data_IF_255731624336
#
_entry.id   IF_255731624336
#
_cell.length_a   1.000
_cell.length_b   1.000
_cell.length_c   1.000
_cell.angle_alpha   90.00
_cell.angle_beta   90.00
_cell.angle_gamma   90.00
#
_symmetry.space_group_name_H-M   'P 1'
#
loop_
_entity.id
_entity.type
_entity.pdbx_description
1 polymer ?
#
# COMPACT_ATOMS: atom_id res chain seq x y z
N UNK A 1 21.74 -17.54 -6.56
CA UNK A 1 20.49 -17.34 -5.97
C UNK A 1 19.85 -15.83 -5.86
N UNK A 2 18.74 -15.25 -6.34
CA UNK A 2 18.29 -14.00 -6.50
C UNK A 2 17.49 -13.71 -4.69
N UNK A 3 18.43 -13.14 -4.31
CA UNK A 3 17.53 -13.06 -2.82
C UNK A 3 16.77 -11.76 -2.84
N UNK A 4 15.56 -11.81 -2.91
CA UNK A 4 14.40 -10.95 -2.75
C UNK A 4 14.09 -10.29 -1.82
N UNK A 5 14.84 -8.90 -1.30
CA UNK A 5 14.99 -7.92 -0.81
C UNK A 5 12.67 -7.56 -0.39
N UNK A 6 12.26 -8.23 0.75
CA UNK A 6 11.47 -7.43 1.58
C UNK A 6 11.44 -7.31 2.95
N UNK A 7 10.53 -6.42 3.12
CA UNK A 7 10.64 -5.30 4.47
C UNK A 7 9.11 -5.03 4.51
N UNK A 8 8.81 -5.34 5.98
CA UNK A 8 7.76 -4.90 6.70
C UNK A 8 7.33 -4.16 7.42
N UNK A 9 6.81 -3.14 7.46
CA UNK A 9 6.45 -1.71 8.06
C UNK A 9 5.85 -1.87 9.02
N UNK A 10 5.30 -1.62 10.30
CA UNK A 10 4.59 -0.92 11.25
C UNK A 10 4.01 0.41 10.74
N UNK A 11 2.59 0.50 10.26
CA UNK A 11 2.26 2.34 10.51
C UNK A 11 1.75 2.07 11.02
N UNK A 12 1.92 3.20 12.82
CA UNK A 12 1.06 3.54 13.95
C UNK A 12 0.52 5.45 13.79
N UNK A 13 -0.64 5.51 13.56
CA UNK A 13 -1.01 6.69 13.69
C UNK A 13 -2.18 6.96 14.88
N UNK A 14 -2.35 8.03 15.46
CA UNK A 14 -3.44 8.61 16.33
C UNK A 14 -4.54 9.43 15.49
N UNK A 15 -5.93 9.25 15.83
CA UNK A 15 -6.66 9.33 15.46
C UNK A 15 -7.30 10.94 15.60
N UNK A 16 -7.28 11.86 15.60
CA UNK A 16 -7.80 12.93 15.84
C UNK A 16 -9.22 13.46 15.66
N UNK A 17 -10.09 12.40 14.70
CA UNK A 17 -11.19 12.54 14.80
C UNK A 17 -11.56 11.36 14.90
N UNK A 18 -13.39 10.73 15.72
CA UNK A 18 -13.28 9.56 15.41
C UNK A 18 -13.64 8.85 13.48
N UNK A 19 -12.48 7.75 13.58
CA UNK A 19 -12.48 7.31 11.85
C UNK A 19 -13.48 5.92 12.17
N UNK A 20 -14.58 6.11 10.90
CA UNK A 20 -15.00 5.06 10.28
C UNK A 20 -14.72 4.16 9.26
N UNK A 21 -14.21 3.07 9.26
CA UNK A 21 -13.21 2.43 8.26
C UNK A 21 -14.75 1.20 8.00
N UNK A 22 -14.37 1.20 6.29
CA UNK A 22 -14.98 -0.35 6.10
C UNK A 22 -14.51 -1.54 6.77
N UNK A 23 -15.37 -2.97 6.72
CA UNK A 23 -14.91 -3.78 7.25
C UNK A 23 -14.09 -4.17 6.78
N UNK A 24 -13.11 -4.00 4.90
CA UNK A 24 -12.22 -4.24 4.43
C UNK A 24 -11.11 -2.86 4.06
N UNK A 25 -10.64 -2.30 5.01
CA UNK A 25 -9.76 -0.74 4.82
C UNK A 25 -8.79 -1.25 3.92
N UNK A 26 -8.25 -2.15 3.45
CA UNK A 26 -7.24 -2.13 2.74
C UNK A 26 -7.22 -1.48 1.17
N UNK A 27 -8.71 -1.12 1.25
CA UNK A 27 -8.55 -1.03 -0.69
C UNK A 27 -8.71 0.97 -0.35
N UNK A 28 -9.44 1.12 0.81
CA UNK A 28 -9.90 2.55 1.20
C UNK A 28 -7.94 3.16 1.64
N UNK A 29 -7.33 2.09 2.39
CA UNK A 29 -5.97 2.45 2.39
C UNK A 29 -5.00 2.88 1.16
N UNK A 30 -5.05 2.07 0.41
CA UNK A 30 -4.18 1.96 -0.85
C UNK A 30 -5.02 3.22 -1.28
N UNK A 31 -5.94 3.28 -1.83
CA UNK A 31 -6.44 4.63 -2.42
C UNK A 31 -5.97 5.93 -1.61
N UNK A 32 -6.03 6.12 -0.61
CA UNK A 32 -5.28 7.17 0.21
C UNK A 32 -3.72 7.40 0.28
N UNK A 33 -3.25 6.24 0.07
CA UNK A 33 -1.83 6.12 -0.13
C UNK A 33 -1.18 6.38 -1.61
N UNK A 34 -2.09 6.32 -2.69
CA UNK A 34 -1.90 6.37 -4.10
C UNK A 34 -2.14 7.67 -4.24
N UNK A 35 -2.97 8.14 -3.71
CA UNK A 35 -3.60 9.57 -3.91
C UNK A 35 -2.36 10.55 -3.34
N UNK A 36 -1.89 10.09 -2.31
CA UNK A 36 -1.01 11.20 -1.05
C UNK A 36 0.64 10.72 -2.06
N UNK A 37 0.99 9.68 -2.46
CA UNK A 37 2.24 9.33 -3.58
C UNK A 37 2.17 9.92 -4.63
N UNK A 38 1.08 10.17 -5.58
CA UNK A 38 1.12 10.92 -6.33
C UNK A 38 1.40 12.40 -6.29
N UNK A 39 0.53 13.47 -5.36
CA UNK A 39 0.91 14.45 -5.04
C UNK A 39 2.33 15.07 -4.67
N UNK A 40 2.77 13.97 -3.71
CA UNK A 40 4.24 14.27 -3.53
C UNK A 40 5.06 13.96 -4.51
N UNK A 41 5.10 12.66 -5.52
CA UNK A 41 6.18 12.27 -6.03
C UNK A 41 5.88 12.53 -7.74
N UNK A 42 4.15 12.41 -8.11
CA UNK A 42 4.08 12.90 -9.42
C UNK A 42 4.22 14.56 -9.89
N UNK A 43 5.77 14.92 -10.89
CA UNK A 43 5.45 16.01 -11.69
C UNK A 43 4.24 16.86 -12.16
N UNK A 44 3.36 15.62 -12.60
CA UNK A 44 2.26 16.27 -13.64
C UNK A 44 1.28 16.17 -12.70
N UNK A 45 0.89 15.87 -11.68
CA UNK A 45 -0.13 15.43 -10.53
C UNK A 45 -1.38 16.35 -11.13
N UNK A 46 -0.31 17.53 -10.36
CA UNK A 46 -1.64 18.95 -10.92
C UNK A 46 -1.83 19.56 -12.10
N UNK A 47 -1.28 18.92 -13.22
CA UNK A 47 -1.55 19.64 -14.26
C UNK A 47 -2.57 18.93 -15.16
N UNK A 48 -2.93 17.68 -14.69
CA UNK A 48 -3.60 16.49 -15.50
C UNK A 48 -4.63 15.94 -14.85
N UNK A 49 -5.73 16.92 -14.35
CA UNK A 49 -6.89 16.58 -13.56
C UNK A 49 -6.50 15.15 -13.06
N UNK A 50 -6.27 14.76 -12.05
CA UNK A 50 -5.74 12.77 -12.11
C UNK A 50 -4.94 11.94 -12.23
N UNK A 51 -4.37 12.28 -13.86
CA UNK A 51 -3.55 11.45 -14.58
C UNK A 51 -1.93 11.57 -14.43
N UNK A 52 -1.28 10.67 -14.57
CA UNK A 52 0.23 11.03 -14.22
C UNK A 52 0.23 10.75 -16.30
N UNK A 53 1.37 11.63 -16.47
CA UNK A 53 1.55 11.91 -17.71
C UNK A 53 3.12 12.00 -17.95
N UNK A 54 3.80 11.86 -16.57
CA UNK A 54 5.09 11.59 -16.82
C UNK A 54 5.56 10.45 -17.84
N UNK A 55 7.24 11.48 -18.48
CA UNK A 55 7.68 11.45 -19.69
C UNK A 55 9.00 11.12 -19.00
N UNK A 56 10.05 9.92 -19.16
CA UNK A 56 9.66 8.48 -19.47
C UNK A 56 8.96 8.31 -18.33
N UNK A 57 7.98 6.96 -18.19
CA UNK A 57 7.44 6.46 -17.63
C UNK A 57 8.46 6.19 -15.90
N UNK A 58 9.09 5.57 -16.28
CA UNK A 58 10.49 4.70 -15.68
C UNK A 58 10.84 6.11 -14.56
N UNK A 59 11.03 7.18 -14.91
CA UNK A 59 11.20 8.31 -14.13
C UNK A 59 10.31 8.41 -12.88
N UNK A 60 9.07 8.58 -13.02
CA UNK A 60 8.02 8.69 -12.19
C UNK A 60 7.76 7.84 -10.97
N UNK A 61 8.15 8.16 -9.82
CA UNK A 61 8.06 7.29 -8.41
C UNK A 61 7.01 6.96 -8.51
N UNK A 62 5.77 7.62 -8.67
CA UNK A 62 4.25 7.10 -8.23
C UNK A 62 3.96 5.81 -9.53
N UNK A 63 4.21 6.02 -10.56
CA UNK A 63 4.50 4.82 -11.81
C UNK A 63 4.79 3.73 -11.00
N UNK A 64 6.09 3.85 -10.55
CA UNK A 64 6.90 2.93 -10.37
C UNK A 64 6.10 2.08 -9.31
N UNK A 65 6.02 2.77 -8.25
CA UNK A 65 5.24 2.25 -6.74
C UNK A 65 4.12 1.72 -7.52
N UNK A 66 2.78 2.61 -7.45
CA UNK A 66 1.43 2.79 -7.44
C UNK A 66 0.86 1.90 -8.57
N UNK A 67 1.36 2.57 -9.85
CA UNK A 67 0.92 1.96 -11.14
C UNK A 67 2.05 1.45 -12.10
N UNK A 68 2.69 0.49 -11.98
CA UNK A 68 3.88 0.48 -12.70
C UNK A 68 3.24 -0.34 -14.39
N UNK A 69 3.76 0.22 -15.27
CA UNK A 69 3.95 0.05 -16.52
C UNK A 69 4.03 -1.96 -16.84
N UNK A 70 2.95 -1.79 -17.72
CA UNK A 70 2.66 -3.43 -18.55
C UNK A 70 4.22 -3.50 -18.93
N UNK A 71 4.59 -4.83 -18.35
CA UNK A 71 5.84 -5.48 -19.14
C UNK A 71 6.16 -6.79 -19.92
N UNK A 72 6.68 -6.71 -21.53
CA UNK A 72 6.59 -8.16 -21.60
C UNK A 72 7.60 -9.03 -20.96
N UNK A 73 6.79 -9.99 -21.02
CA UNK A 73 7.76 -10.92 -20.27
C UNK A 73 8.28 -11.42 -21.13
N UNK A 74 9.91 -12.30 -20.96
CA UNK A 74 10.78 -12.90 -22.13
C UNK A 74 10.46 -14.04 -22.48
N UNK A 75 9.55 -15.07 -21.59
CA UNK A 75 9.03 -15.94 -22.26
C UNK A 75 7.64 -16.30 -22.67
N UNK A 76 7.32 -15.04 -22.95
CA UNK A 76 5.99 -15.11 -23.16
C UNK A 76 5.42 -13.67 -23.87
N UNK A 77 5.34 -13.61 -25.14
CA UNK A 77 5.20 -12.53 -25.90
C UNK A 77 3.66 -11.56 -25.73
N UNK A 78 3.44 -11.55 -24.41
CA UNK A 78 2.66 -10.94 -23.99
C UNK A 78 2.55 -9.76 -23.07
N UNK A 79 2.13 -8.69 -23.33
CA UNK A 79 2.14 -7.67 -22.04
C UNK A 79 1.33 -8.00 -20.95
N UNK A 80 2.41 -8.16 -19.95
CA UNK A 80 1.25 -8.26 -18.46
C UNK A 80 1.56 -7.34 -17.25
N UNK A 81 0.63 -7.28 -16.81
CA UNK A 81 0.24 -6.35 -16.44
C UNK A 81 1.29 -6.35 -14.86
N UNK A 82 2.27 -5.49 -14.41
CA UNK A 82 2.76 -5.66 -12.89
C UNK A 82 2.30 -5.52 -12.03
N UNK A 83 2.25 -6.23 -10.76
CA UNK A 83 1.79 -6.01 -9.97
C UNK A 83 2.66 -5.00 -8.97
N UNK A 84 1.91 -4.08 -8.00
CA UNK A 84 2.56 -2.95 -7.39
C UNK A 84 3.35 -3.51 -6.01
N UNK A 85 4.61 -3.41 -5.97
CA UNK A 85 5.70 -4.11 -5.14
C UNK A 85 5.80 -3.64 -3.98
N UNK A 86 4.11 -3.78 -3.52
CA UNK A 86 3.67 -3.23 -2.16
C UNK A 86 2.58 -3.98 -1.81
N UNK A 87 2.48 -4.42 -0.54
CA UNK A 87 1.14 -4.70 0.21
C UNK A 87 0.60 -4.34 1.51
N UNK A 88 -0.79 -3.69 1.38
CA UNK A 88 -0.74 -3.43 2.75
C UNK A 88 -2.07 -4.80 3.47
N UNK A 89 -1.99 -4.25 4.77
CA UNK A 89 -2.25 -5.30 5.75
C UNK A 89 -2.97 -4.88 7.18
N UNK A 90 -4.35 -4.33 6.52
CA UNK A 90 -4.99 -4.09 7.52
C UNK A 90 -6.16 -4.33 8.16
N UNK A 91 -5.60 -5.59 8.70
CA UNK A 91 -6.59 -6.99 9.49
C UNK A 91 -6.23 -6.64 11.24
N UNK A 92 -5.62 -5.69 11.38
CA UNK A 92 -5.01 -5.22 12.76
C UNK A 92 -6.03 -3.71 12.71
N UNK A 93 -6.70 -3.39 12.11
CA UNK A 93 -7.52 -2.38 12.14
C UNK A 93 -9.32 -2.80 12.78
N UNK A 94 -9.33 -2.12 13.43
CA UNK A 94 -10.97 -1.85 14.21
C UNK A 94 -11.47 -1.11 12.85
N UNK A 95 -12.97 -1.23 12.35
CA UNK A 95 -13.87 -0.51 11.85
C UNK A 95 -14.05 0.95 12.69
N UNK A 96 -14.12 0.90 13.65
CA UNK A 96 -13.90 2.49 14.44
C UNK A 96 -12.89 2.85 15.40
N UNK A 97 -12.07 3.87 15.40
CA UNK A 97 -11.15 4.22 16.10
C UNK A 97 -11.46 5.55 16.81
N UNK A 98 -11.35 5.34 17.80
CA UNK A 98 -12.28 6.89 18.47
C UNK A 98 -10.95 7.82 18.62
N UNK A 99 -11.46 9.32 18.62
CA UNK A 99 -10.54 10.23 18.58
C UNK A 99 -9.45 10.49 19.90
N UNK A 100 -8.45 10.79 19.71
CA UNK A 100 -7.31 10.18 20.08
C UNK A 100 -6.49 8.87 20.33
N UNK A 101 -7.26 8.19 19.89
CA UNK A 101 -6.68 6.37 20.18
C UNK A 101 -5.28 6.08 18.82
N UNK A 102 -4.99 5.49 19.16
CA UNK A 102 -3.48 4.91 18.45
C UNK A 102 -4.59 3.26 17.78
N UNK A 103 -4.26 3.53 16.72
CA UNK A 103 -4.64 2.50 15.53
C UNK A 103 -2.64 2.14 14.90
N UNK A 104 -2.77 1.09 14.51
CA UNK A 104 -2.06 0.52 13.40
C UNK A 104 -2.39 -0.71 12.49
N UNK A 105 -1.29 -0.26 11.00
CA UNK A 105 -1.70 -1.50 10.53
C UNK A 105 -0.43 -1.61 9.27
N UNK A 106 -0.36 -2.66 8.69
CA UNK A 106 0.94 -2.95 8.24
C UNK A 106 1.64 -2.47 6.63
N UNK A 107 2.44 -2.19 6.09
CA UNK A 107 2.98 -2.52 4.55
C UNK A 107 4.33 -2.90 4.49
N UNK A 108 3.72 -4.15 3.82
CA UNK A 108 4.94 -4.86 2.66
C UNK A 108 5.41 -4.75 1.39
N UNK A 109 6.99 -3.99 1.61
CA UNK A 109 7.40 -3.41 0.29
C UNK A 109 8.14 -4.88 -0.09
N UNK A 110 8.59 -4.98 -1.43
CA UNK A 110 8.96 -5.97 -2.46
C UNK A 110 9.66 -5.64 -3.20
N UNK A 111 11.24 -5.81 -2.92
CA UNK A 111 12.59 -5.58 -3.89
C UNK A 111 12.98 -3.87 -3.63
N UNK A 112 14.40 -4.64 -3.70
CA UNK A 112 14.94 -3.42 -3.71
C UNK A 112 14.55 -2.05 -4.19
N UNK A 113 14.01 -1.88 -5.11
CA UNK A 113 13.48 -0.45 -5.68
C UNK A 113 12.20 0.14 -4.65
N UNK A 114 11.49 -0.68 -3.78
CA UNK A 114 10.52 0.04 -3.08
C UNK A 114 11.62 -0.43 -1.62
N UNK A 115 12.32 -0.84 -1.17
CA UNK A 115 12.78 -0.86 -0.12
C UNK A 115 13.46 0.26 0.12
N UNK A 116 14.31 1.12 -0.90
CA UNK A 116 15.33 2.47 -1.36
C UNK A 116 14.17 3.40 -1.43
N UNK A 117 13.20 3.25 -1.14
CA UNK A 117 11.93 4.66 -1.16
C UNK A 117 11.33 4.86 -0.12
N UNK A 118 11.41 4.11 0.87
CA UNK A 118 11.39 3.88 2.44
C UNK A 118 10.96 5.31 2.92
N UNK A 119 11.60 6.50 2.35
CA UNK A 119 11.29 7.87 3.28
C UNK A 119 10.09 8.41 2.54
N UNK A 120 10.06 8.53 1.01
CA UNK A 120 9.16 8.85 0.06
C UNK A 120 7.49 8.18 0.73
N UNK A 121 7.38 7.00 1.07
CA UNK A 121 6.79 6.27 1.32
C UNK A 121 5.58 6.56 2.93
N UNK A 122 6.67 6.96 3.86
CA UNK A 122 6.82 7.62 5.01
C UNK A 122 5.91 8.56 5.00
N UNK A 123 6.47 9.61 3.67
CA UNK A 123 5.61 10.54 3.78
C UNK A 123 4.20 10.85 2.91
N UNK A 124 4.54 9.73 2.48
CA UNK A 124 3.71 9.67 1.73
C UNK A 124 1.89 8.93 2.80
N UNK A 125 2.51 8.49 3.57
CA UNK A 125 1.63 7.68 4.65
C UNK A 125 1.44 9.03 5.56
N UNK A 126 2.13 10.08 6.11
CA UNK A 126 2.13 11.11 6.45
C UNK A 126 1.02 11.92 6.15
N UNK A 127 1.47 12.06 4.79
CA UNK A 127 0.26 13.12 4.01
C UNK A 127 -0.89 12.39 4.02
N UNK A 128 -1.17 11.28 3.86
CA UNK A 128 -2.14 10.39 3.84
C UNK A 128 -3.38 10.82 4.83
N UNK A 129 -2.32 10.05 5.76
CA UNK A 129 -3.32 10.19 7.30
C UNK A 129 -3.61 11.85 7.84
N UNK A 130 -3.18 12.45 7.46
CA UNK A 130 -3.23 13.71 7.54
C UNK A 130 -4.12 14.71 6.86
N UNK A 131 -4.54 14.26 5.53
CA UNK A 131 -5.60 14.96 4.93
C UNK A 131 -7.01 13.73 5.11
N UNK A 132 -6.47 12.59 5.73
CA UNK A 132 -7.50 11.78 6.18
C UNK A 132 -7.97 10.53 5.26
N UNK A 133 -8.49 9.44 6.66
CA UNK A 133 -8.74 7.73 6.05
C UNK A 133 -9.75 8.05 6.46
N UNK A 134 -10.83 6.43 5.87
CA UNK A 134 -11.99 6.52 6.32
C UNK A 134 -13.33 7.61 5.72
N UNK A 135 -14.63 7.71 7.09
CA UNK A 135 -14.90 8.66 7.14
C UNK A 135 -15.43 9.41 8.67
N UNK A 136 -15.76 10.16 8.25
CA UNK A 136 -15.90 11.04 10.18
C UNK A 136 -17.49 11.73 9.93
N UNK A 137 -18.70 10.96 10.29
CA UNK A 137 -19.66 11.54 10.58
C UNK A 137 -20.26 11.55 8.81
N UNK A 138 -20.15 10.52 8.16
CA UNK A 138 -20.56 10.20 6.77
C UNK A 138 -20.52 11.25 6.14
N UNK A 139 -19.80 12.47 5.88
CA UNK A 139 -19.56 14.20 5.93
C UNK A 139 -18.48 13.98 5.46
N UNK A 140 -17.21 13.52 5.29
CA UNK A 140 -15.56 13.88 4.90
C UNK A 140 -14.91 13.09 5.69
N UNK A 141 -13.24 13.11 5.44
CA UNK A 141 -12.49 12.25 5.63
C UNK A 141 -11.54 12.28 6.95
N UNK A 142 -11.66 11.64 7.97
CA UNK A 142 -10.91 11.38 9.64
C UNK A 142 -9.56 11.50 9.46
N UNK A 143 -9.03 13.13 9.76
CA UNK A 143 -7.95 13.15 9.98
C UNK A 143 -7.37 12.57 11.10
N UNK A 144 -6.30 12.40 10.54
CA UNK A 144 -5.25 11.65 11.95
C UNK A 144 -3.78 12.14 11.87
N UNK A 145 -3.03 11.66 12.44
CA UNK A 145 -1.20 11.53 12.48
C UNK A 145 -0.60 10.75 12.85
N UNK A 146 0.87 10.69 11.68
CA UNK A 146 1.52 9.38 12.02
C UNK A 146 2.13 9.59 13.07
N UNK A 147 2.43 8.72 14.25
CA UNK A 147 3.01 8.44 15.18
C UNK A 147 4.19 7.74 14.87
N UNK A 148 4.61 6.49 13.70
CA UNK A 148 5.66 5.82 13.88
C UNK A 148 5.64 5.18 12.56
N UNK A 149 6.58 4.61 11.98
CA UNK A 149 6.85 4.19 10.69
C UNK A 149 8.32 3.37 11.17
N UNK A 150 8.13 1.86 11.77
CA UNK A 150 8.90 1.01 12.22
C UNK A 150 9.16 -0.35 10.97
N UNK A 151 10.19 -0.17 10.82
CA UNK A 151 10.49 -1.56 10.37
C UNK A 151 10.14 -2.70 11.27
N UNK A 152 9.63 -3.73 11.26
CA UNK A 152 9.42 -5.16 11.69
C UNK A 152 10.41 -6.16 11.47
N UNK A 153 10.70 -6.90 12.47
CA UNK A 153 11.31 -7.71 12.23
C UNK A 153 10.60 -8.53 11.36
N UNK A 154 11.32 -9.78 9.80
CA UNK A 154 11.32 -10.48 9.34
C UNK A 154 10.33 -11.87 10.20
N UNK A 155 9.03 -12.04 10.17
CA UNK A 155 8.52 -13.48 10.98
C UNK A 155 9.79 -14.61 10.39
N UNK A 156 10.08 -15.33 11.49
CA UNK A 156 10.80 -16.80 11.37
C UNK A 156 9.46 -17.61 10.66
N UNK A 157 9.91 -17.94 9.47
CA UNK A 157 8.92 -19.33 8.88
C UNK A 157 9.20 -20.26 9.17
N UNK A 158 8.95 -21.30 10.09
CA UNK A 158 9.30 -22.62 10.03
C UNK A 158 8.74 -23.27 9.30
N UNK A 159 9.42 -24.00 8.17
CA UNK A 159 9.19 -24.52 7.02
C UNK A 159 9.04 -26.08 7.06
N UNK A 160 7.76 -26.96 7.53
CA UNK A 160 7.48 -28.05 7.51
C UNK A 160 7.27 -28.46 6.19
N UNK A 161 8.43 -29.80 5.71
CA UNK A 161 8.12 -30.03 4.33
C UNK A 161 6.57 -31.07 4.43
N UNK A 162 5.66 -30.58 3.94
CA UNK A 162 4.50 -31.43 3.62
C UNK A 162 4.19 -31.77 2.48
N UNK A 163 3.26 -33.04 2.14
CA UNK A 163 2.87 -33.21 0.86
C UNK A 163 1.48 -32.39 0.31
N UNK A 164 0.96 -31.70 1.75
CA UNK A 164 -0.26 -31.15 1.38
C UNK A 164 0.16 -29.43 1.85
N UNK A 165 -0.44 -28.47 0.98
CA UNK A 165 -0.22 -27.14 0.98
C UNK A 165 -1.94 -27.00 1.72
N UNK A 166 -1.98 -26.53 2.69
CA UNK A 166 -3.44 -25.79 3.36
C UNK A 166 -3.32 -24.17 3.21
N UNK A 167 -3.90 -23.23 2.04
CA UNK A 167 -4.08 -22.03 2.31
C UNK A 167 -5.27 -21.21 2.96
N UNK A 168 -5.54 -20.38 3.62
CA UNK A 168 -6.44 -19.75 4.00
C UNK A 168 -6.67 -18.31 4.14
N UNK A 169 -7.80 -17.94 2.88
CA UNK A 169 -7.92 -16.53 2.52
C UNK A 169 -8.06 -16.16 3.88
N UNK A 170 -7.81 -14.93 4.78
CA UNK A 170 -8.15 -13.64 5.58
C UNK A 170 -9.41 -12.72 5.35
N UNK A 171 -8.93 -12.52 4.12
CA UNK A 171 -9.54 -11.32 3.53
C UNK A 171 -10.23 -11.91 2.09
N UNK A 172 -11.03 -10.52 1.30
CA UNK A 172 -11.38 -11.23 -0.01
C UNK A 172 -9.96 -11.44 -0.79
N UNK A 173 -10.43 -12.29 -1.54
CA UNK A 173 -9.04 -12.43 -2.90
C UNK A 173 -9.68 -12.84 -4.00
N UNK A 174 -8.91 -12.22 -4.89
CA UNK A 174 -9.49 -12.13 -6.35
C UNK A 174 -8.04 -12.89 -6.87
N UNK A 175 -8.64 -14.05 -7.51
CA UNK A 175 -7.48 -14.92 -8.40
C UNK A 175 -7.98 -14.96 -10.19
N UNK A 176 -7.17 -14.54 -10.69
CA UNK A 176 -7.62 -14.22 -11.92
C UNK A 176 -6.77 -15.88 -12.98
N UNK A 177 -7.14 -16.12 -13.80
CA UNK A 177 -6.70 -17.54 -14.41
C UNK A 177 -6.75 -17.29 -15.86
N UNK A 178 -5.86 -16.96 -16.99
CA UNK A 178 -5.84 -16.52 -18.35
C UNK A 178 -6.91 -15.11 -18.14
N UNK A 179 -7.21 -14.31 -17.87
CA UNK A 179 -8.07 -12.78 -17.85
C UNK A 179 -9.46 -13.12 -17.80
N UNK A 180 -10.26 -14.62 -17.09
CA UNK A 180 -11.11 -14.48 -17.19
C UNK A 180 -11.28 -14.36 -15.39
#
# INVERSE_FOLDING_TARGET
MCNLTISRYRIKFKANQNIQLPEYAGSSLRGAFGHALKNIACLTAGLNKGHCKCQPVESCLYRRIFDPAKQKLILQDRLQDVAPPFVIEAHSLSTKVLAGQEAYFYMTLVGDFAHNQQMMIQMAWQRALAVGIGSYHNTGQAQSQLVSFELCDRPQLNWQTSENLRVQFLSHARIQHHGE
#
